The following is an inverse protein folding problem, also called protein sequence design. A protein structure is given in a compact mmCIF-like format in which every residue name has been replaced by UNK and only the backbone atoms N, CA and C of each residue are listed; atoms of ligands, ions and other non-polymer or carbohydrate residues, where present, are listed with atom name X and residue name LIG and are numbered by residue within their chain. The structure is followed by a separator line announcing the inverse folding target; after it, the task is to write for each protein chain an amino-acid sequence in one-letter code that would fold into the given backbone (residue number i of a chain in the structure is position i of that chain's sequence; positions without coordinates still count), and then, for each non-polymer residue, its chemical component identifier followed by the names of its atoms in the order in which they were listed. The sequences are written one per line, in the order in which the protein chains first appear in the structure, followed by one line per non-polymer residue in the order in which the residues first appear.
data_IF_286895542911
#
_entry.id   IF_286895542911
#
_cell.length_a   1.000
_cell.length_b   1.000
_cell.length_c   1.000
_cell.angle_alpha   90.00
_cell.angle_beta   90.00
_cell.angle_gamma   90.00
#
_symmetry.space_group_name_H-M   'P 1'
#
loop_
_entity.id
_entity.type
_entity.pdbx_description
1 polymer ?
#
# COMPACT_ATOMS: atom_id res chain seq x y z
N UNK A 1 5.70 -3.30 3.92
CA UNK A 1 4.00 -4.01 3.53
C UNK A 1 3.92 -5.46 3.50
N UNK A 2 4.37 -6.64 2.38
CA UNK A 2 4.67 -7.85 2.22
C UNK A 2 5.64 -8.20 2.70
N UNK A 3 6.76 -7.62 3.62
CA UNK A 3 7.53 -8.55 4.12
C UNK A 3 6.92 -8.98 5.88
N UNK A 4 7.08 -10.46 5.81
CA UNK A 4 6.88 -11.45 6.61
C UNK A 4 7.44 -11.27 7.90
N UNK A 5 8.61 -10.53 7.96
CA UNK A 5 9.11 -9.99 9.04
C UNK A 5 8.68 -9.13 10.16
N UNK A 6 7.65 -8.43 9.58
CA UNK A 6 6.73 -7.45 10.15
C UNK A 6 5.76 -8.01 10.53
N UNK A 7 5.63 -7.72 11.85
CA UNK A 7 3.78 -8.57 12.57
C UNK A 7 3.14 -6.91 12.86
N UNK A 8 2.14 -6.84 12.48
CA UNK A 8 0.96 -6.02 12.47
C UNK A 8 0.11 -5.80 14.04
N UNK A 9 0.09 -5.47 14.67
CA UNK A 9 -1.23 -5.34 15.48
C UNK A 9 -2.08 -4.05 15.66
N UNK A 10 -3.15 -4.10 15.98
CA UNK A 10 -3.95 -2.85 16.29
C UNK A 10 -3.51 -2.19 17.85
N UNK A 11 -3.63 -1.08 17.78
CA UNK A 11 -3.19 -0.28 18.79
C UNK A 11 -4.26 0.10 19.68
N UNK A 12 -5.62 -0.24 19.22
CA UNK A 12 -6.77 -0.18 20.14
C UNK A 12 -7.88 -1.03 19.28
N UNK A 13 -9.34 -0.77 20.07
CA UNK A 13 -10.47 -1.84 19.93
C UNK A 13 -10.95 -1.22 18.52
N UNK A 14 -11.03 -0.40 18.17
CA UNK A 14 -11.71 0.63 17.25
C UNK A 14 -10.90 0.36 15.80
N UNK A 15 -9.49 -0.04 16.01
CA UNK A 15 -8.88 -0.93 15.29
C UNK A 15 -8.60 -0.23 13.28
N UNK A 16 -8.46 1.05 14.03
CA UNK A 16 -8.04 1.95 13.04
C UNK A 16 -6.75 2.29 12.48
N UNK A 17 -5.87 2.23 13.93
CA UNK A 17 -4.43 2.27 13.72
C UNK A 17 -3.58 1.12 13.86
N UNK A 18 -2.35 0.59 13.56
CA UNK A 18 -2.34 -0.20 13.38
C UNK A 18 -0.32 -0.24 14.16
N UNK A 19 0.27 -1.01 14.57
CA UNK A 19 1.53 -0.93 14.94
C UNK A 19 2.38 -2.20 14.11
N UNK A 20 2.80 -2.04 13.26
CA UNK A 20 4.35 -2.55 12.65
C UNK A 20 5.15 -2.88 12.98
N UNK A 21 5.82 -4.04 14.01
CA UNK A 21 6.39 -4.65 14.83
C UNK A 21 7.46 -5.54 14.12
N UNK A 22 8.58 -5.56 14.26
CA UNK A 22 9.43 -6.61 14.16
C UNK A 22 9.20 -7.59 14.53
N UNK A 23 9.08 -9.16 14.29
CA UNK A 23 8.50 -10.32 14.47
C UNK A 23 10.39 -10.84 15.38
N UNK A 24 10.97 -10.45 15.22
CA UNK A 24 12.47 -11.14 16.06
C UNK A 24 12.72 -9.78 17.52
N UNK A 25 12.56 -8.84 17.19
CA UNK A 25 13.40 -7.97 18.11
C UNK A 25 11.80 -7.32 19.11
N UNK A 26 10.57 -6.90 18.03
CA UNK A 26 9.49 -6.27 19.35
C UNK A 26 9.82 -4.86 18.63
N UNK A 27 10.55 -4.04 18.22
CA UNK A 27 10.94 -2.87 18.05
C UNK A 27 9.75 -2.36 16.81
N UNK A 28 9.26 -0.80 17.09
CA UNK A 28 8.28 -0.72 16.37
C UNK A 28 8.70 0.08 15.17
N UNK A 29 8.70 -0.30 14.01
CA UNK A 29 9.38 -0.26 12.20
C UNK A 29 8.16 0.81 11.75
N UNK A 30 6.86 0.80 12.28
CA UNK A 30 5.98 1.46 11.22
C UNK A 30 4.42 1.11 11.94
N UNK A 31 3.72 2.28 11.55
CA UNK A 31 2.17 2.75 12.02
C UNK A 31 1.82 3.10 10.27
N UNK A 32 0.58 2.35 10.34
CA UNK A 32 -0.48 1.90 9.35
C UNK A 32 -1.68 2.06 9.52
N UNK A 33 -2.60 2.44 8.73
CA UNK A 33 -4.49 2.45 9.01
C UNK A 33 -4.74 1.31 8.17
N UNK A 34 -6.33 1.31 8.36
CA UNK A 34 -6.95 -0.27 7.57
C UNK A 34 -6.66 -0.09 6.00
N UNK A 35 -6.89 1.57 5.48
CA UNK A 35 -7.06 1.46 4.13
C UNK A 35 -5.25 1.19 3.60
N UNK A 36 -4.00 1.24 4.22
CA UNK A 36 -2.58 0.62 4.16
C UNK A 36 -3.36 -1.00 4.26
N UNK A 37 -3.39 -1.70 5.24
CA UNK A 37 -3.15 -3.05 5.32
C UNK A 37 -4.18 -3.65 4.51
N UNK A 38 -5.58 -2.88 4.24
CA UNK A 38 -6.01 -4.02 3.36
C UNK A 38 -5.74 -4.50 1.62
N UNK A 39 -4.44 -3.50 1.35
CA UNK A 39 -3.50 -4.26 0.55
C UNK A 39 -2.53 -4.96 -0.04
N UNK A 40 -2.50 -5.32 1.66
CA UNK A 40 -2.13 -7.11 2.15
C UNK A 40 -2.65 -7.93 2.75
N UNK A 41 -3.78 -7.71 3.10
CA UNK A 41 -5.10 -8.31 3.35
C UNK A 41 -6.09 -9.19 1.91
N UNK A 42 -6.46 -8.11 1.58
CA UNK A 42 -7.27 -8.66 0.71
C UNK A 42 -6.84 -9.52 -0.55
N UNK A 43 -7.20 -10.50 -1.18
CA UNK A 43 -6.35 -11.56 -1.90
C UNK A 43 -6.34 -10.44 -3.39
N UNK A 44 -7.57 -9.65 -3.68
CA UNK A 44 -7.03 -9.42 -4.98
C UNK A 44 -6.45 -8.18 -4.74
N UNK A 45 -6.31 -7.34 -4.11
CA UNK A 45 -5.94 -6.12 -3.92
C UNK A 45 -4.15 -6.84 -3.41
N UNK A 46 -3.60 -7.84 -2.81
CA UNK A 46 -2.75 -8.39 -2.40
C UNK A 46 -1.75 -8.84 -4.02
N UNK A 47 -2.55 -9.32 -4.84
CA UNK A 47 -2.16 -9.79 -5.99
C UNK A 47 -1.25 -8.54 -6.87
N UNK A 48 -2.61 -7.45 -6.62
CA UNK A 48 -1.77 -6.47 -7.40
C UNK A 48 -0.79 -5.64 -6.83
N UNK A 49 -0.66 -5.98 -5.20
CA UNK A 49 0.79 -5.44 -4.48
C UNK A 49 1.65 -5.95 -4.81
N UNK A 50 1.51 -7.72 -5.28
CA UNK A 50 3.03 -8.17 -5.29
C UNK A 50 3.30 -7.98 -6.38
N UNK A 51 2.86 -7.62 -7.60
CA UNK A 51 3.23 -7.11 -9.05
C UNK A 51 4.12 -5.93 -8.82
N UNK A 52 3.53 -5.15 -7.95
CA UNK A 52 4.60 -3.70 -7.94
C UNK A 52 5.77 -3.66 -6.72
N UNK A 53 5.79 -4.99 -6.10
CA UNK A 53 6.87 -5.34 -4.90
C UNK A 53 7.94 -5.79 -5.38
N UNK A 54 7.62 -6.60 -6.63
CA UNK A 54 8.82 -7.45 -7.27
C UNK A 54 9.95 -6.44 -7.66
N UNK A 55 10.94 -7.41 -7.61
CA UNK A 55 12.41 -5.98 -7.60
C UNK A 55 12.50 -5.36 -9.35
N UNK A 56 11.90 -6.00 -10.38
CA UNK A 56 12.21 -5.65 -11.44
C UNK A 56 10.86 -4.24 -11.96
N UNK A 57 9.89 -4.58 -11.23
CA UNK A 57 8.70 -3.32 -11.13
C UNK A 57 8.93 -2.08 -10.64
N UNK A 58 9.64 -1.39 -10.34
CA UNK A 58 10.38 -0.12 -9.71
C UNK A 58 9.70 0.81 -11.23
N UNK A 59 9.91 0.53 -12.05
CA UNK A 59 10.22 1.71 -13.56
C UNK A 59 8.57 1.72 -13.92
N UNK A 60 7.88 0.38 -13.55
CA UNK A 60 6.40 0.15 -13.64
C UNK A 60 5.89 0.90 -13.41
N UNK A 61 5.95 0.77 -11.58
CA UNK A 61 5.40 1.73 -10.45
C UNK A 61 5.71 3.31 -10.97
N UNK A 62 6.19 3.31 -11.31
CA UNK A 62 6.61 5.12 -11.74
C UNK A 62 5.91 5.47 -12.81
N UNK A 63 6.20 4.65 -13.78
CA UNK A 63 5.11 4.69 -15.10
C UNK A 63 3.83 4.84 -14.92
N UNK A 64 3.20 3.85 -14.23
CA UNK A 64 1.71 3.70 -14.30
C UNK A 64 1.36 4.57 -12.86
N UNK A 65 2.09 4.87 -11.73
CA UNK A 65 1.69 6.27 -11.42
C UNK A 65 1.47 7.70 -11.61
N UNK A 66 2.19 7.94 -12.55
CA UNK A 66 2.25 8.94 -13.46
C UNK A 66 1.18 9.25 -14.42
N UNK A 67 0.84 8.07 -14.80
CA UNK A 67 -0.50 7.76 -15.58
C UNK A 67 -1.60 7.87 -15.20
N UNK A 68 -1.72 7.06 -13.93
CA UNK A 68 -3.06 7.68 -13.22
C UNK A 68 -3.09 8.82 -12.65
N UNK A 69 -1.75 9.63 -12.00
CA UNK A 69 -1.83 11.39 -11.84
C UNK A 69 -2.23 12.06 -12.98
N UNK A 70 -2.12 11.97 -14.34
CA UNK A 70 -2.15 12.65 -15.21
C UNK A 70 -3.97 12.40 -15.46
N UNK A 71 -4.25 11.44 -15.67
CA UNK A 71 -5.61 11.01 -15.56
C UNK A 71 -6.87 11.77 -14.53
N UNK A 72 -6.02 11.41 -13.00
CA UNK A 72 -7.25 11.95 -12.81
C UNK A 72 -7.01 14.26 -12.73
N UNK A 73 -6.16 14.13 -12.64
CA UNK A 73 -5.75 15.49 -13.45
C UNK A 73 -6.62 16.46 -14.30
N UNK A 74 -7.04 15.07 -15.34
CA UNK A 74 -7.59 15.77 -16.57
C UNK A 74 -9.08 15.36 -16.34
N UNK A 75 -9.85 14.69 -15.40
CA UNK A 75 -11.17 13.94 -15.25
C UNK A 75 -12.23 15.63 -15.67
N UNK A 76 -11.94 16.38 -14.98
CA UNK A 76 -13.00 17.92 -15.09
C UNK A 76 -12.42 18.09 -16.72
N UNK A 77 -11.50 17.90 -17.70
CA UNK A 77 -11.19 18.49 -18.74
C UNK A 77 -12.16 18.91 -20.01
N UNK A 78 -13.55 18.79 -19.16
CA UNK A 78 -14.70 18.61 -20.86
C UNK A 78 -14.26 18.93 -22.39
N UNK A 79 -13.67 20.43 -21.94
CA UNK A 79 -13.12 21.22 -22.81
C UNK A 79 -12.20 20.79 -24.17
N UNK A 80 -11.68 19.24 -23.35
CA UNK A 80 -10.54 18.95 -24.53
C UNK A 80 -11.10 17.17 -25.17
N UNK A 81 -12.32 17.03 -25.29
CA UNK A 81 -13.44 16.13 -25.71
C UNK A 81 -13.69 16.49 -27.32
#
# INVERSE_FOLDING_TARGET
LLDMGTEWKPTSDDADVFEGRDRATGELKWTATRVDLLFGANSQLRAIAEVYACADAPEKLLHDFVAVWDKVMNLDRFDLA
#
